data_IF_948185873762
#
_entry.id   IF_948185873762
#
_cell.length_a   1.000
_cell.length_b   1.000
_cell.length_c   1.000
_cell.angle_alpha   90.00
_cell.angle_beta   90.00
_cell.angle_gamma   90.00
#
_symmetry.space_group_name_H-M   'P 1'
#
loop_
_entity.id
_entity.type
_entity.pdbx_description
1 polymer ?
#
# COMPACT_ATOMS: atom_id res chain seq x y z
N UNK A 1 13.20 2.69 58.10
CA UNK A 1 13.43 1.99 56.35
C UNK A 1 12.59 1.62 56.09
N UNK A 2 11.28 2.06 56.00
CA UNK A 2 9.87 1.07 55.76
C UNK A 2 8.97 2.65 55.13
N UNK A 3 9.43 3.26 54.37
CA UNK A 3 8.19 4.46 54.49
C UNK A 3 8.60 5.27 52.72
N UNK A 4 10.25 4.15 52.23
CA UNK A 4 10.10 4.67 50.44
C UNK A 4 9.57 3.85 49.65
N UNK A 5 9.22 2.72 49.55
CA UNK A 5 8.69 1.61 48.65
C UNK A 5 7.38 1.53 47.83
N UNK A 6 6.85 2.52 49.01
CA UNK A 6 4.83 2.99 48.52
C UNK A 6 5.05 4.10 47.38
N UNK A 7 5.66 4.74 46.78
CA UNK A 7 5.97 6.07 45.75
C UNK A 7 6.29 5.48 45.12
N UNK A 8 7.32 4.46 44.55
CA UNK A 8 7.62 4.04 42.99
C UNK A 8 6.07 2.86 42.16
N UNK A 9 5.25 2.68 42.98
CA UNK A 9 4.12 2.08 42.77
C UNK A 9 3.44 2.36 41.90
N UNK A 10 3.41 4.04 42.04
CA UNK A 10 2.80 5.31 41.60
C UNK A 10 3.25 5.87 40.37
N UNK A 11 4.51 5.26 39.89
CA UNK A 11 4.98 5.92 39.17
C UNK A 11 5.42 4.92 37.25
N UNK A 12 4.52 3.73 37.82
CA UNK A 12 4.20 3.14 36.01
C UNK A 12 2.72 3.45 35.39
N UNK A 13 4.08 4.18 34.08
CA UNK A 13 2.70 4.63 32.75
C UNK A 13 1.92 3.77 32.72
N UNK A 14 0.14 3.80 33.05
CA UNK A 14 -0.37 2.98 32.39
C UNK A 14 -0.54 3.13 31.11
N UNK A 15 0.29 2.65 30.35
CA UNK A 15 0.27 2.61 28.90
C UNK A 15 -0.96 1.39 28.71
N UNK A 16 -2.44 1.79 29.08
CA UNK A 16 -3.15 1.60 27.88
C UNK A 16 -5.08 2.09 28.94
N UNK A 17 -4.66 3.71 28.26
CA UNK A 17 -6.34 4.05 28.01
C UNK A 17 -6.04 5.19 26.99
N UNK A 18 -7.17 4.64 25.92
CA UNK A 18 -7.30 5.28 24.87
C UNK A 18 -8.76 6.39 25.38
N UNK A 19 -8.10 7.23 26.26
CA UNK A 19 -8.77 8.03 26.83
C UNK A 19 -8.69 9.58 26.06
N UNK A 20 -10.13 9.56 24.89
CA UNK A 20 -10.20 10.86 24.47
C UNK A 20 -11.24 11.15 25.29
N UNK A 21 -11.15 12.26 26.00
CA UNK A 21 -11.58 13.27 26.30
C UNK A 21 -11.10 14.40 26.72
N UNK A 22 -10.73 15.37 25.98
CA UNK A 22 -10.03 16.82 26.02
C UNK A 22 -10.70 17.65 25.18
N UNK A 23 -11.60 18.43 25.68
CA UNK A 23 -12.69 19.36 24.67
C UNK A 23 -14.05 19.03 24.62
N UNK A 24 -14.52 17.44 25.01
CA UNK A 24 -15.80 17.47 24.12
C UNK A 24 -16.50 18.15 24.82
N UNK A 25 -16.55 17.89 26.57
CA UNK A 25 -17.62 18.77 27.12
C UNK A 25 -18.02 19.91 26.93
N UNK A 26 -16.87 21.19 26.74
CA UNK A 26 -16.84 22.24 26.55
C UNK A 26 -17.46 22.94 25.61
N UNK A 27 -16.99 21.75 24.23
CA UNK A 27 -17.21 22.21 22.80
C UNK A 27 -18.49 21.92 22.33
N UNK A 28 -19.20 20.93 23.25
CA UNK A 28 -20.28 20.82 23.17
C UNK A 28 -21.27 21.42 24.11
N UNK A 29 -20.75 22.41 25.33
CA UNK A 29 -21.46 23.28 26.06
C UNK A 29 -21.71 24.41 25.10
N UNK A 30 -20.60 25.25 24.65
CA UNK A 30 -20.49 26.28 23.82
C UNK A 30 -20.99 26.54 22.26
N UNK A 31 -21.10 25.08 22.30
CA UNK A 31 -21.11 25.27 20.65
C UNK A 31 -22.11 24.15 20.20
N UNK A 32 -23.34 23.97 20.93
CA UNK A 32 -24.71 23.35 20.78
C UNK A 32 -25.27 23.40 19.69
N UNK A 33 -25.68 24.69 19.16
CA UNK A 33 -26.70 24.56 18.49
C UNK A 33 -25.76 24.04 16.83
N UNK A 34 -24.63 24.39 17.06
CA UNK A 34 -23.56 24.29 15.71
C UNK A 34 -23.54 22.94 15.44
N UNK A 35 -22.67 22.17 16.79
CA UNK A 35 -22.72 20.85 16.36
C UNK A 35 -23.76 20.02 16.33
N UNK A 36 -24.74 20.27 17.14
CA UNK A 36 -26.23 19.49 16.62
C UNK A 36 -26.39 19.49 15.14
N UNK A 37 -26.51 20.49 14.19
CA UNK A 37 -27.03 20.62 12.68
C UNK A 37 -25.74 20.49 11.99
N UNK A 38 -24.26 20.15 12.48
CA UNK A 38 -23.31 19.38 11.71
C UNK A 38 -23.42 18.40 11.80
N UNK A 39 -23.35 17.89 13.55
CA UNK A 39 -23.64 16.24 13.47
C UNK A 39 -24.76 15.47 12.95
N UNK A 40 -25.90 16.12 12.91
CA UNK A 40 -27.05 15.93 11.64
C UNK A 40 -26.46 15.89 10.10
N UNK A 41 -26.14 16.45 9.75
CA UNK A 41 -25.55 16.61 8.11
C UNK A 41 -24.37 15.38 8.09
N UNK A 42 -23.46 15.74 9.05
CA UNK A 42 -22.32 14.76 9.45
C UNK A 42 -22.42 13.15 9.50
N UNK A 43 -23.15 12.98 10.52
CA UNK A 43 -23.81 11.77 10.50
C UNK A 43 -24.67 10.78 9.26
N UNK A 44 -25.06 12.00 8.38
CA UNK A 44 -26.28 10.94 7.29
C UNK A 44 -24.86 11.30 5.96
N UNK A 45 -23.99 12.21 5.77
CA UNK A 45 -22.78 11.43 4.93
C UNK A 45 -22.06 10.51 5.46
N UNK A 46 -21.72 10.74 6.55
CA UNK A 46 -20.98 9.38 7.43
C UNK A 46 -21.59 8.08 7.01
N UNK A 47 -22.84 7.61 7.11
CA UNK A 47 -23.69 6.39 7.26
C UNK A 47 -24.01 6.18 5.60
N UNK A 48 -23.72 6.98 5.10
CA UNK A 48 -23.27 6.80 3.20
C UNK A 48 -22.78 5.33 2.94
N UNK A 49 -23.54 5.07 1.97
CA UNK A 49 -22.44 3.40 1.29
C UNK A 49 -21.79 4.57 0.08
N UNK A 50 -22.45 5.81 -0.67
CA UNK A 50 -21.95 6.35 -1.28
C UNK A 50 -21.14 7.59 -1.08
N UNK A 51 -20.29 7.61 -1.56
CA UNK A 51 -19.02 9.09 -1.30
C UNK A 51 -20.21 10.33 -1.80
N UNK A 52 -20.26 11.39 -0.77
CA UNK A 52 -20.72 12.80 -1.35
C UNK A 52 -20.30 13.70 -2.35
N UNK A 53 -21.74 13.78 -3.58
CA UNK A 53 -21.28 14.55 -4.71
C UNK A 53 -20.78 15.85 -3.84
N UNK A 54 -20.64 16.55 -5.30
CA UNK A 54 -20.00 18.08 -5.06
C UNK A 54 -20.70 19.15 -4.19
N UNK A 55 -22.01 19.20 -4.24
CA UNK A 55 -22.68 19.80 -3.49
C UNK A 55 -22.78 19.91 -1.89
N UNK A 56 -23.20 18.36 -1.96
CA UNK A 56 -22.83 17.81 -0.32
C UNK A 56 -22.19 17.88 0.73
N UNK A 57 -21.24 17.51 -0.30
CA UNK A 57 -19.19 17.81 0.20
C UNK A 57 -18.61 19.26 0.26
N UNK A 58 -19.59 20.11 -0.58
CA UNK A 58 -19.28 21.99 -0.40
C UNK A 58 -20.55 22.16 0.76
N UNK A 59 -21.04 22.12 0.95
CA UNK A 59 -22.39 22.02 2.17
C UNK A 59 -21.63 21.64 3.31
N UNK A 60 -21.01 20.35 3.63
CA UNK A 60 -20.18 19.85 4.65
C UNK A 60 -19.23 20.66 5.29
N UNK A 61 -18.21 20.87 3.93
CA UNK A 61 -16.82 21.90 3.80
C UNK A 61 -17.24 23.32 4.15
N UNK A 62 -18.50 23.32 3.22
CA UNK A 62 -18.45 24.88 4.33
C UNK A 62 -18.91 25.30 5.89
N UNK A 63 -19.45 24.42 6.28
CA UNK A 63 -20.08 23.91 7.63
C UNK A 63 -18.58 23.76 8.29
N UNK A 64 -17.87 22.37 7.77
CA UNK A 64 -16.74 22.06 9.00
C UNK A 64 -15.60 23.51 8.61
N UNK A 65 -15.58 24.10 8.04
CA UNK A 65 -14.93 24.98 7.61
C UNK A 65 -13.93 25.87 6.14
N UNK A 66 -15.12 26.60 5.09
CA UNK A 66 -13.79 27.03 4.03
C UNK A 66 -14.24 28.46 3.68
N UNK A 67 -13.24 29.16 3.82
CA UNK A 67 -13.46 30.22 2.25
C UNK A 67 -12.30 31.00 2.61
N UNK A 68 -11.91 31.15 1.33
CA UNK A 68 -10.46 31.57 0.19
C UNK A 68 -10.20 32.97 0.44
N UNK A 69 -8.75 33.68 0.98
CA UNK A 69 -8.63 34.90 0.27
C UNK A 69 -7.30 34.72 -0.29
N UNK A 70 -6.53 35.53 -1.58
CA UNK A 70 -5.26 35.67 -2.13
C UNK A 70 -4.30 35.84 -1.28
N UNK A 71 -2.92 35.57 -1.73
CA UNK A 71 -1.92 36.51 -1.70
C UNK A 71 -0.77 36.57 -0.75
N UNK A 72 -0.65 35.78 0.22
CA UNK A 72 0.33 35.48 1.12
C UNK A 72 0.42 33.95 1.87
N UNK A 73 1.05 33.05 1.38
CA UNK A 73 0.83 31.74 1.81
C UNK A 73 1.07 31.13 3.09
N UNK A 74 -0.05 30.74 3.67
CA UNK A 74 -0.26 30.00 4.86
C UNK A 74 -1.34 29.13 4.70
N UNK A 75 -1.78 28.01 4.92
CA UNK A 75 -2.53 27.02 4.74
C UNK A 75 -3.85 27.35 5.29
N UNK A 76 -4.89 27.10 4.68
CA UNK A 76 -6.30 27.27 4.54
C UNK A 76 -7.12 25.98 4.79
N UNK A 77 -7.17 25.75 5.89
CA UNK A 77 -7.87 24.67 6.56
C UNK A 77 -8.12 24.40 7.75
N UNK A 78 -8.33 25.71 8.75
CA UNK A 78 -8.87 25.83 9.82
C UNK A 78 -9.64 27.34 10.15
N UNK A 79 -10.67 27.59 9.71
CA UNK A 79 -11.91 28.52 10.49
C UNK A 79 -13.09 28.34 9.70
N UNK A 80 -13.82 28.22 10.31
CA UNK A 80 -15.10 29.00 9.91
C UNK A 80 -16.17 28.79 11.04
N UNK A 81 -16.23 27.56 11.78
CA UNK A 81 -17.39 27.40 12.54
C UNK A 81 -16.93 26.77 14.18
N UNK A 82 -16.40 25.97 13.98
CA UNK A 82 -16.07 25.24 15.46
C UNK A 82 -15.04 25.85 16.26
N UNK A 83 -13.98 26.70 15.20
CA UNK A 83 -12.49 27.82 15.33
C UNK A 83 -13.39 29.02 16.25
N UNK A 84 -14.74 29.63 15.56
CA UNK A 84 -15.42 30.61 15.87
C UNK A 84 -15.63 30.49 17.22
N UNK A 85 -16.02 29.27 17.92
CA UNK A 85 -16.47 28.55 19.30
C UNK A 85 -15.52 28.46 20.25
N UNK A 86 -14.75 27.02 19.89
CA UNK A 86 -13.59 26.32 20.04
C UNK A 86 -12.40 27.31 20.01
N UNK A 87 -12.14 27.94 19.23
CA UNK A 87 -10.71 28.74 19.05
C UNK A 87 -10.52 29.48 20.60
N UNK A 88 -11.92 30.17 21.33
CA UNK A 88 -12.36 31.16 22.68
C UNK A 88 -11.86 29.87 24.04
N UNK A 89 -11.58 28.83 23.55
CA UNK A 89 -11.86 27.82 24.87
C UNK A 89 -10.30 27.32 24.68
N UNK A 90 -9.88 27.45 26.16
CA UNK A 90 -8.68 27.59 26.60
C UNK A 90 -7.85 26.07 26.27
N UNK A 91 -8.57 24.90 26.41
CA UNK A 91 -8.30 23.43 26.22
C UNK A 91 -7.51 23.62 24.35
N UNK A 92 -7.93 24.43 23.15
CA UNK A 92 -7.66 24.24 22.23
C UNK A 92 -6.16 25.23 21.92
N UNK A 93 -5.56 25.91 22.92
CA UNK A 93 -4.33 26.38 22.97
C UNK A 93 -3.07 25.60 22.54
N UNK A 94 -2.33 26.07 21.87
CA UNK A 94 -0.99 25.63 21.61
C UNK A 94 -1.27 24.14 21.03
N UNK A 95 -2.75 23.98 20.33
CA UNK A 95 -2.79 22.85 19.53
C UNK A 95 -2.69 22.67 18.48
N UNK A 96 -1.57 21.12 17.89
CA UNK A 96 -1.47 21.17 15.95
C UNK A 96 -3.35 20.91 15.57
N UNK A 97 -2.78 21.82 14.34
CA UNK A 97 -4.16 21.70 13.61
C UNK A 97 -5.00 20.30 13.54
N UNK A 98 -4.44 19.28 13.30
CA UNK A 98 -4.71 18.47 12.82
C UNK A 98 -5.32 17.59 14.16
N UNK A 99 -5.27 18.06 15.23
CA UNK A 99 -5.68 17.35 16.44
C UNK A 99 -6.89 18.00 16.89
N UNK A 100 -7.47 19.10 16.43
CA UNK A 100 -8.54 19.64 16.08
C UNK A 100 -9.34 19.49 15.76
N UNK A 101 -9.16 18.98 14.35
CA UNK A 101 -9.77 18.50 13.19
C UNK A 101 -9.87 17.21 13.12
N UNK A 102 -9.48 16.33 13.87
CA UNK A 102 -10.01 14.86 14.01
C UNK A 102 -10.95 14.85 15.43
N UNK A 103 -10.45 15.71 16.09
CA UNK A 103 -11.86 15.79 17.14
C UNK A 103 -13.43 16.57 16.94
N UNK A 104 -12.96 17.30 16.06
CA UNK A 104 -13.88 17.88 15.62
C UNK A 104 -14.89 17.57 13.92
N UNK A 105 -14.32 17.17 13.36
CA UNK A 105 -15.28 16.85 11.91
C UNK A 105 -14.95 15.11 11.64
N UNK A 106 -16.13 14.80 10.56
CA UNK A 106 -16.35 13.37 10.29
C UNK A 106 -15.49 13.45 9.42
N UNK A 107 -14.46 12.79 8.38
CA UNK A 107 -13.87 12.31 7.27
C UNK A 107 -14.58 12.04 6.27
N UNK A 108 -15.37 12.88 6.25
CA UNK A 108 -16.09 12.54 4.56
C UNK A 108 -15.33 12.84 3.41
N UNK A 109 -15.36 12.33 2.82
CA UNK A 109 -15.07 12.48 1.54
C UNK A 109 -13.67 11.50 1.23
N UNK A 110 -12.88 11.14 2.63
CA UNK A 110 -11.69 10.65 2.66
C UNK A 110 -12.23 8.94 3.43
N UNK A 111 -13.19 8.79 4.61
CA UNK A 111 -13.25 7.44 4.90
C UNK A 111 -13.64 6.52 3.39
N UNK A 112 -13.86 5.44 3.76
CA UNK A 112 -14.18 3.82 3.11
C UNK A 112 -15.56 3.94 2.75
N UNK A 113 -16.02 4.03 1.72
CA UNK A 113 -17.10 3.77 1.47
C UNK A 113 -17.86 2.47 1.04
N UNK A 114 -18.79 1.80 0.78
CA UNK A 114 -18.73 0.26 0.07
C UNK A 114 -18.91 0.66 -1.05
N UNK A 115 -18.81 1.88 -2.05
CA UNK A 115 -18.67 2.18 -3.01
C UNK A 115 -17.70 1.98 -3.66
N UNK A 116 -16.59 2.30 -2.80
CA UNK A 116 -15.02 2.46 -3.73
C UNK A 116 -14.71 0.81 -3.46
N UNK A 117 -15.52 -0.28 -3.44
CA UNK A 117 -14.92 -1.35 -3.59
C UNK A 117 -15.51 -1.70 -5.09
N UNK A 118 -16.80 -1.04 -5.82
CA UNK A 118 -16.82 -1.19 -7.07
C UNK A 118 -15.80 -0.19 -7.90
N UNK A 119 -15.20 0.76 -7.36
CA UNK A 119 -14.30 1.39 -8.47
C UNK A 119 -13.12 0.76 -7.86
N UNK A 120 -12.30 0.12 -7.15
CA UNK A 120 -11.11 -0.71 -6.94
C UNK A 120 -11.35 -1.99 -8.19
N UNK A 121 -12.20 -2.73 -7.79
CA UNK A 121 -12.82 -3.34 -8.46
C UNK A 121 -12.28 -3.12 -10.06
N UNK A 122 -13.59 -2.02 -10.87
CA UNK A 122 -13.40 -1.59 -11.94
C UNK A 122 -11.89 -1.53 -12.60
N UNK A 123 -11.19 -0.98 -11.33
CA UNK A 123 -9.97 -0.31 -11.94
C UNK A 123 -8.62 -1.34 -12.14
N UNK A 124 -8.57 -2.21 -11.18
CA UNK A 124 -8.32 -3.39 -11.47
C UNK A 124 -8.11 -4.11 -12.59
N UNK A 125 -9.46 -4.32 -12.88
CA UNK A 125 -9.82 -5.19 -14.35
C UNK A 125 -9.07 -4.52 -15.60
N UNK A 126 -9.56 -3.28 -15.55
CA UNK A 126 -9.36 -2.14 -15.96
C UNK A 126 -7.64 -2.74 -16.64
N UNK A 127 -6.73 -1.99 -15.34
CA UNK A 127 -5.56 -2.53 -15.44
C UNK A 127 -4.92 -3.70 -15.74
N UNK A 128 -5.61 -4.93 -15.17
CA UNK A 128 -5.12 -6.26 -15.86
C UNK A 128 -5.14 -6.93 -16.94
N UNK A 129 -5.51 -5.71 -18.28
CA UNK A 129 -5.78 -5.81 -19.53
C UNK A 129 -6.83 -6.68 -20.39
N UNK A 130 -7.66 -7.22 -19.35
CA UNK A 130 -8.44 -8.08 -19.47
C UNK A 130 -9.48 -6.93 -20.43
N UNK A 131 -9.56 -5.81 -20.34
CA UNK A 131 -10.64 -4.85 -21.62
C UNK A 131 -9.38 -4.43 -22.23
N UNK A 132 -9.69 -4.34 -23.66
CA UNK A 132 -9.29 -4.12 -24.88
C UNK A 132 -9.16 -2.19 -24.61
N UNK A 133 -9.68 -1.55 -24.57
CA UNK A 133 -10.38 -0.13 -24.72
C UNK A 133 -9.25 0.31 -23.87
N UNK A 134 -8.50 0.33 -23.03
CA UNK A 134 -7.36 0.60 -22.30
C UNK A 134 -5.81 0.67 -22.58
N UNK A 135 -5.44 0.15 -24.13
CA UNK A 135 -4.04 -0.14 -24.39
C UNK A 135 -3.31 0.81 -24.86
N UNK A 136 -3.43 2.07 -24.34
CA UNK A 136 -3.23 3.38 -25.01
C UNK A 136 -2.51 4.57 -23.63
N UNK A 137 -3.72 4.00 -22.58
CA UNK A 137 -3.46 5.40 -21.19
C UNK A 137 -2.72 4.86 -20.08
N UNK A 138 -1.74 5.65 -19.77
CA UNK A 138 -1.69 5.61 -18.20
C UNK A 138 -2.46 5.94 -17.11
N UNK A 139 -3.07 5.40 -16.48
CA UNK A 139 -4.36 5.58 -15.98
C UNK A 139 -3.90 5.86 -14.35
N UNK A 140 -2.61 5.67 -13.86
CA UNK A 140 -2.01 6.04 -12.73
C UNK A 140 -1.12 6.76 -12.91
N UNK A 141 -0.45 7.80 -13.77
CA UNK A 141 -0.55 8.58 -13.95
C UNK A 141 -0.40 9.97 -12.76
N UNK A 142 0.89 10.64 -11.78
CA UNK A 142 1.00 11.51 -10.87
C UNK A 142 0.38 12.51 -11.48
N UNK A 143 0.28 12.85 -12.81
CA UNK A 143 -0.34 14.35 -13.06
C UNK A 143 -1.60 14.61 -13.29
N UNK A 144 -2.13 15.01 -12.31
CA UNK A 144 -3.43 14.90 -11.86
C UNK A 144 -4.38 15.77 -13.46
N UNK A 145 -3.52 16.51 -14.60
CA UNK A 145 -4.15 17.14 -15.37
C UNK A 145 -4.30 15.67 -16.69
N UNK A 146 -3.23 14.61 -16.53
CA UNK A 146 -3.26 13.75 -17.94
C UNK A 146 -4.23 12.79 -17.50
N UNK A 147 -3.95 12.54 -15.66
CA UNK A 147 -5.25 11.72 -15.60
C UNK A 147 -6.72 12.03 -15.58
N UNK A 148 -6.69 13.00 -15.20
CA UNK A 148 -8.45 13.42 -15.55
C UNK A 148 -8.81 13.32 -16.93
N UNK A 149 -7.92 14.08 -17.69
CA UNK A 149 -8.19 13.98 -19.53
C UNK A 149 -8.20 12.24 -19.71
N UNK A 150 -7.54 11.24 -19.10
CA UNK A 150 -7.99 9.96 -19.36
C UNK A 150 -8.97 9.50 -18.78
N UNK A 151 -9.68 9.38 -17.54
CA UNK A 151 -11.04 8.79 -17.25
C UNK A 151 -11.65 9.76 -18.20
N UNK A 152 -11.96 11.26 -18.33
CA UNK A 152 -12.81 11.71 -19.53
C UNK A 152 -13.06 10.83 -20.61
N UNK A 153 -11.76 10.48 -21.34
CA UNK A 153 -11.53 10.32 -22.86
C UNK A 153 -12.26 8.95 -22.73
N UNK A 154 -12.09 7.67 -21.81
CA UNK A 154 -12.11 6.32 -21.04
C UNK A 154 -13.57 5.99 -20.63
N UNK A 155 -14.67 7.48 -20.41
CA UNK A 155 -16.10 6.72 -19.54
C UNK A 155 -16.75 5.49 -20.07
N UNK A 156 -16.83 5.61 -21.35
CA UNK A 156 -17.79 4.73 -21.65
C UNK A 156 -16.89 3.35 -21.56
N UNK A 157 -16.04 3.26 -21.58
CA UNK A 157 -15.07 1.36 -20.82
C UNK A 157 -14.90 1.58 -19.50
N UNK A 158 -14.61 2.09 -19.06
CA UNK A 158 -15.25 2.37 -17.11
C UNK A 158 -16.29 2.11 -16.68
N UNK A 159 -17.41 3.02 -17.41
CA UNK A 159 -18.56 2.70 -17.33
C UNK A 159 -18.98 1.42 -17.11
N UNK A 160 -19.03 0.84 -18.34
CA UNK A 160 -19.06 -0.81 -19.11
C UNK A 160 -18.19 -1.65 -18.13
N UNK A 161 -17.25 -1.68 -17.47
CA UNK A 161 -16.34 -2.66 -16.94
C UNK A 161 -16.94 -2.45 -15.82
N UNK A 162 -17.79 -1.18 -14.76
CA UNK A 162 -18.50 -1.12 -13.54
C UNK A 162 -19.45 -1.80 -13.60
N UNK A 163 -20.57 -1.54 -14.99
CA UNK A 163 -21.70 -2.43 -14.96
C UNK A 163 -21.70 -4.22 -15.03
N UNK A 164 -20.39 -4.39 -15.64
CA UNK A 164 -20.25 -6.01 -15.34
C UNK A 164 -19.73 -6.68 -14.21
N UNK A 165 -19.10 -5.81 -13.15
CA UNK A 165 -18.14 -5.93 -12.07
C UNK A 165 -18.82 -5.39 -10.58
N UNK A 166 -18.94 -4.49 -10.87
CA UNK A 166 -19.70 -3.58 -9.56
C UNK A 166 -21.08 -4.56 -9.00
N UNK A 167 -21.80 -4.46 -8.32
CA UNK A 167 -23.53 -4.69 -7.82
C UNK A 167 -24.07 -3.52 -8.53
N UNK A 168 -25.28 -3.79 -9.05
CA UNK A 168 -26.12 -3.19 -9.88
C UNK A 168 -26.59 -1.57 -9.03
N UNK A 169 -26.57 -1.47 -7.72
CA UNK A 169 -26.87 -0.25 -7.24
C UNK A 169 -25.65 0.51 -7.44
N UNK A 170 -24.25 0.11 -7.33
CA UNK A 170 -22.75 0.97 -7.20
C UNK A 170 -22.88 1.37 -8.78
N UNK A 171 -23.06 0.67 -9.75
CA UNK A 171 -22.82 0.83 -11.10
C UNK A 171 -23.38 1.63 -11.84
N UNK A 172 -25.04 1.78 -11.50
CA UNK A 172 -26.06 2.80 -11.62
C UNK A 172 -25.44 3.91 -10.89
N UNK A 173 -25.43 4.10 -9.94
CA UNK A 173 -24.86 5.24 -9.25
C UNK A 173 -23.49 6.03 -9.94
N UNK A 174 -22.67 5.46 -9.90
CA UNK A 174 -21.15 5.53 -10.35
C UNK A 174 -21.83 6.15 -12.25
N UNK A 175 -22.63 5.41 -12.79
CA UNK A 175 -23.47 5.95 -14.01
C UNK A 175 -23.61 7.27 -14.07
N UNK A 176 -24.71 7.23 -13.24
CA UNK A 176 -25.32 8.87 -12.68
C UNK A 176 -24.50 9.85 -12.79
N UNK A 177 -23.53 9.68 -11.53
CA UNK A 177 -22.99 10.63 -11.35
C UNK A 177 -21.11 10.82 -11.72
N UNK A 178 -21.21 10.32 -12.75
CA UNK A 178 -19.62 10.02 -13.81
C UNK A 178 -18.60 11.26 -13.85
N UNK A 179 -19.58 12.23 -14.37
CA UNK A 179 -18.93 13.70 -14.72
C UNK A 179 -18.48 13.78 -13.18
N UNK A 180 -19.13 14.08 -12.36
CA UNK A 180 -19.00 14.22 -10.88
C UNK A 180 -17.75 14.18 -10.22
N UNK A 181 -18.16 12.49 -9.85
CA UNK A 181 -17.54 12.02 -9.20
C UNK A 181 -15.82 11.78 -9.94
N UNK A 182 -15.67 11.73 -11.33
CA UNK A 182 -14.45 11.68 -11.84
C UNK A 182 -13.47 13.23 -12.07
N UNK A 183 -14.54 14.12 -11.64
CA UNK A 183 -14.16 15.81 -11.62
C UNK A 183 -13.48 15.78 -9.96
N UNK A 184 -14.22 14.95 -9.02
CA UNK A 184 -13.64 15.29 -7.29
C UNK A 184 -12.57 14.67 -7.13
N UNK A 185 -12.33 13.30 -7.90
CA UNK A 185 -11.19 12.05 -7.76
C UNK A 185 -9.94 12.50 -8.41
N UNK A 186 -9.96 13.42 -9.83
CA UNK A 186 -9.07 13.60 -10.56
C UNK A 186 -8.55 15.42 -10.58
N UNK A 187 -9.42 15.90 -9.67
CA UNK A 187 -8.83 17.72 -9.77
C UNK A 187 -7.83 17.66 -8.09
N UNK A 188 -6.82 17.92 -7.97
CA UNK A 188 -6.33 18.43 -7.37
C UNK A 188 -6.38 19.76 -6.25
N UNK A 189 -6.73 19.35 -5.34
CA UNK A 189 -6.97 20.73 -4.12
C UNK A 189 -5.63 22.24 -4.89
N UNK A 190 -6.48 23.07 -4.89
CA UNK A 190 -5.55 23.88 -5.80
C UNK A 190 -4.88 24.51 -4.34
N UNK A 191 -4.78 24.35 -3.09
CA UNK A 191 -4.01 24.27 -1.90
C UNK A 191 -3.91 23.24 -1.37
N UNK A 192 -2.83 22.37 -1.69
CA UNK A 192 -1.88 21.46 -0.59
C UNK A 192 -1.38 22.35 1.22
N UNK A 193 -2.74 21.30 1.86
CA UNK A 193 -2.75 21.69 3.42
C UNK A 193 -1.72 20.50 3.63
N UNK A 194 -1.44 19.56 3.27
CA UNK A 194 -0.32 18.60 4.03
C UNK A 194 -1.24 17.57 4.97
N UNK A 195 -2.72 17.70 4.48
CA UNK A 195 -3.48 17.05 5.24
C UNK A 195 -3.64 15.51 4.47
N UNK A 196 -3.61 15.33 3.02
CA UNK A 196 -3.94 14.29 2.42
C UNK A 196 -5.29 13.82 2.26
N UNK A 197 -6.40 14.78 2.79
CA UNK A 197 -8.00 14.90 3.22
C UNK A 197 -8.85 15.23 2.18
N UNK A 198 -8.31 15.00 1.21
CA UNK A 198 -9.46 15.22 -0.13
C UNK A 198 -10.31 14.07 -0.57
N UNK A 199 -10.93 14.31 -1.65
CA UNK A 199 -11.66 13.13 -2.08
C UNK A 199 -10.47 12.57 -3.55
N UNK A 200 -9.57 13.45 -4.01
CA UNK A 200 -8.36 13.19 -4.67
C UNK A 200 -7.39 13.15 -4.40
N UNK A 201 -7.07 12.79 -2.85
CA UNK A 201 -6.08 12.34 -1.92
C UNK A 201 -6.41 10.85 -1.78
N UNK A 202 -7.61 10.48 -1.70
CA UNK A 202 -8.13 9.38 -1.08
C UNK A 202 -8.31 8.36 -2.58
N UNK A 203 -9.19 9.09 -3.88
CA UNK A 203 -8.61 8.23 -4.76
C UNK A 203 -7.04 7.80 -5.16
N UNK A 204 -6.29 8.93 -5.32
CA UNK A 204 -4.77 8.85 -5.48
C UNK A 204 -4.35 7.26 -4.61
N UNK A 205 -4.64 7.15 -3.17
CA UNK A 205 -4.42 6.79 -2.52
C UNK A 205 -4.78 5.10 -2.68
N UNK A 206 -6.37 4.91 -3.23
CA UNK A 206 -7.14 3.65 -4.09
C UNK A 206 -6.05 3.70 -5.64
N UNK A 207 -5.94 4.54 -6.02
CA UNK A 207 -4.74 3.77 -7.33
C UNK A 207 -3.37 3.35 -7.03
N UNK A 208 -2.97 3.86 -5.73
CA UNK A 208 -1.58 3.66 -4.95
C UNK A 208 -1.54 1.93 -4.56
N UNK A 209 -2.89 1.88 -4.08
CA UNK A 209 -3.03 0.43 -3.23
C UNK A 209 -3.03 -0.34 -4.58
N UNK A 210 -3.56 -0.56 -5.33
CA UNK A 210 -3.77 -0.86 -6.96
C UNK A 210 -2.83 -1.53 -7.34
N UNK A 211 -1.25 -0.29 -7.65
CA UNK A 211 -0.63 -0.73 -8.07
C UNK A 211 0.58 -1.55 -7.35
N UNK A 212 0.57 -1.14 -6.26
CA UNK A 212 0.66 -2.31 -4.53
C UNK A 212 0.35 -4.51 -4.97
N UNK A 213 -0.58 -4.04 -5.66
CA UNK A 213 -1.48 -5.14 -5.70
C UNK A 213 -1.41 -6.02 -6.84
N UNK A 214 -0.69 -4.98 -8.01
CA UNK A 214 -0.19 -5.35 -9.00
C UNK A 214 0.70 -6.20 -8.41
N UNK A 215 2.33 -5.18 -7.86
CA UNK A 215 3.29 -5.73 -7.96
C UNK A 215 2.98 -6.84 -7.43
N UNK A 216 2.42 -7.19 -5.89
CA UNK A 216 2.31 -8.52 -4.59
C UNK A 216 1.70 -9.68 -6.52
N UNK A 217 0.96 -9.77 -7.18
CA UNK A 217 0.48 -10.57 -8.36
C UNK A 217 1.72 -10.89 -8.65
N UNK A 218 2.82 -10.33 -9.33
CA UNK A 218 4.02 -10.57 -10.28
C UNK A 218 4.92 -11.02 -8.95
N UNK A 219 4.92 -10.62 -7.82
CA UNK A 219 5.61 -11.59 -7.00
C UNK A 219 5.30 -13.17 -6.88
N UNK A 220 4.00 -13.14 -6.29
CA UNK A 220 3.79 -14.16 -5.97
C UNK A 220 3.84 -15.29 -7.76
N UNK A 221 4.33 -14.73 -8.93
CA UNK A 221 4.25 -15.69 -9.89
C UNK A 221 5.62 -15.67 -10.47
N UNK A 222 6.75 -15.21 -9.75
CA UNK A 222 8.34 -15.54 -9.78
C UNK A 222 7.96 -16.76 -10.10
N UNK A 223 8.87 -17.31 -10.95
CA UNK A 223 9.21 -18.68 -10.86
C UNK A 223 10.77 -18.88 -11.31
N UNK A 224 11.54 -20.17 -11.30
CA UNK A 224 13.14 -20.02 -11.73
C UNK A 224 12.52 -20.88 -13.23
N UNK A 225 13.52 -20.79 -14.10
CA UNK A 225 13.75 -21.47 -15.49
C UNK A 225 15.31 -21.62 -15.77
N UNK A 226 16.03 -22.12 -15.83
CA UNK A 226 17.67 -22.61 -16.64
C UNK A 226 18.32 -21.55 -16.27
N UNK A 227 18.87 -20.91 -14.84
CA UNK A 227 19.51 -19.97 -14.06
C UNK A 227 18.59 -18.66 -14.04
N UNK A 228 17.54 -18.63 -14.93
CA UNK A 228 16.79 -17.43 -14.93
C UNK A 228 15.28 -17.37 -13.97
N UNK A 229 15.57 -16.36 -13.11
CA UNK A 229 14.07 -15.89 -12.95
C UNK A 229 13.38 -14.95 -13.11
N UNK A 230 12.03 -16.24 -13.63
CA UNK A 230 11.44 -15.51 -14.69
C UNK A 230 10.38 -14.47 -13.88
N UNK A 231 9.77 -13.57 -14.81
CA UNK A 231 8.79 -12.30 -14.18
C UNK A 231 9.94 -11.02 -13.16
N UNK A 232 10.68 -11.23 -13.12
CA UNK A 232 12.01 -10.52 -12.08
C UNK A 232 11.61 -9.07 -12.73
N UNK A 233 12.07 -8.46 -14.08
CA UNK A 233 11.62 -7.36 -14.37
C UNK A 233 10.45 -6.75 -14.32
N UNK A 234 9.66 -7.60 -14.76
CA UNK A 234 8.03 -7.08 -14.49
C UNK A 234 7.53 -7.03 -12.96
N UNK A 235 7.96 -7.67 -12.35
CA UNK A 235 8.10 -7.57 -11.06
C UNK A 235 8.79 -6.16 -10.22
N UNK A 236 10.03 -5.80 -10.11
CA UNK A 236 10.73 -5.10 -10.21
C UNK A 236 10.06 -3.61 -10.77
N UNK A 237 9.82 -3.85 -11.87
CA UNK A 237 9.28 -2.42 -12.74
C UNK A 237 7.37 -2.13 -11.98
N UNK A 238 6.84 -2.96 -11.45
CA UNK A 238 6.04 -3.13 -11.08
C UNK A 238 5.98 -2.24 -9.51
N UNK A 239 6.66 -3.18 -8.82
CA UNK A 239 7.21 -2.47 -7.12
C UNK A 239 8.14 -1.45 -7.31
N UNK A 240 8.84 -0.84 -8.16
CA UNK A 240 9.32 0.29 -8.40
C UNK A 240 8.24 1.64 -8.32
N UNK A 241 7.06 1.24 -9.14
CA UNK A 241 5.81 1.73 -9.44
C UNK A 241 4.99 2.27 -8.05
N UNK A 242 5.11 1.11 -7.23
CA UNK A 242 4.03 0.95 -5.51
C UNK A 242 5.19 2.09 -4.49
N UNK A 243 6.65 1.82 -4.64
CA UNK A 243 7.43 2.89 -4.37
C UNK A 243 7.02 4.17 -4.48
N UNK A 244 7.53 4.86 -5.71
CA UNK A 244 7.06 5.86 -5.87
C UNK A 244 5.43 6.46 -5.60
N UNK A 245 5.03 5.47 -5.07
CA UNK A 245 3.33 6.01 -4.56
C UNK A 245 3.49 6.13 -3.30
N UNK A 246 3.93 5.01 -2.43
CA UNK A 246 3.48 4.49 -1.39
C UNK A 246 4.86 5.52 -0.19
N UNK A 247 4.89 6.47 0.16
CA UNK A 247 5.91 7.43 1.03
C UNK A 247 6.87 6.73 2.19
N UNK A 248 6.60 5.85 2.76
CA UNK A 248 7.35 4.42 3.94
C UNK A 248 7.29 3.54 3.43
N UNK A 249 8.25 2.61 3.60
CA UNK A 249 8.72 1.14 3.81
C UNK A 249 8.67 0.14 2.29
N UNK A 250 8.30 1.05 1.15
CA UNK A 250 8.78 0.22 0.15
C UNK A 250 10.00 0.49 -0.74
N UNK A 251 11.28 1.56 -0.48
CA UNK A 251 12.27 1.74 -0.83
C UNK A 251 13.26 0.45 -0.45
N UNK A 252 13.63 0.00 0.87
CA UNK A 252 13.93 -1.10 1.27
C UNK A 252 13.20 -2.58 0.38
N UNK A 253 12.11 -2.38 0.47
CA UNK A 253 11.33 -3.56 -0.62
C UNK A 253 12.04 -4.45 -1.49
N UNK A 254 12.08 -3.03 -2.35
CA UNK A 254 12.37 -3.25 -3.84
C UNK A 254 13.67 -3.40 -4.15
N UNK A 255 14.68 -2.98 -3.25
CA UNK A 255 16.03 -3.04 -3.53
C UNK A 255 16.62 -4.07 -2.74
N UNK A 256 15.64 -4.85 -1.56
CA UNK A 256 16.06 -5.98 -1.29
C UNK A 256 15.55 -7.32 -2.25
N UNK A 257 14.60 -7.15 -2.77
CA UNK A 257 14.40 -8.12 -4.00
C UNK A 257 15.51 -8.02 -5.00
N UNK A 258 15.55 -6.88 -5.27
CA UNK A 258 16.49 -6.82 -6.55
C UNK A 258 18.08 -7.51 -6.42
N UNK A 259 18.29 -7.42 -4.85
CA UNK A 259 19.67 -7.96 -4.29
C UNK A 259 19.16 -9.66 -4.22
N UNK A 260 18.48 -9.97 -3.36
CA UNK A 260 18.05 -11.67 -3.86
C UNK A 260 18.25 -11.63 -5.09
N UNK A 261 17.48 -11.08 -6.30
CA UNK A 261 17.86 -11.80 -7.50
C UNK A 261 19.49 -12.10 -8.05
N UNK A 262 19.81 -11.09 -8.10
CA UNK A 262 21.62 -10.80 -7.91
C UNK A 262 22.03 -12.13 -7.74
N UNK A 263 21.84 -12.41 -6.36
CA UNK A 263 22.11 -13.31 -5.60
C UNK A 263 22.25 -14.56 -5.96
N UNK A 264 20.79 -14.95 -6.23
CA UNK A 264 19.95 -16.11 -6.38
C UNK A 264 20.88 -16.28 -8.33
N UNK A 265 21.27 -15.55 -9.24
CA UNK A 265 21.65 -15.49 -10.77
C UNK A 265 22.93 -16.20 -10.22
N UNK A 266 23.43 -15.18 -9.62
CA UNK A 266 25.30 -15.16 -9.18
C UNK A 266 25.65 -16.62 -9.18
N UNK A 267 24.78 -17.83 -8.04
CA UNK A 267 25.22 -18.96 -7.44
C UNK A 267 24.94 -20.00 -8.51
N UNK A 268 23.46 -19.42 -9.44
CA UNK A 268 23.31 -20.60 -10.37
C UNK A 268 24.70 -20.15 -11.84
N UNK A 269 25.28 -18.86 -12.03
CA UNK A 269 25.90 -19.12 -12.97
C UNK A 269 27.05 -19.68 -12.08
N UNK A 270 27.93 -19.90 -11.06
CA UNK A 270 28.97 -20.13 -10.58
C UNK A 270 28.72 -21.50 -10.01
N UNK A 271 27.57 -22.34 -10.14
CA UNK A 271 27.04 -23.32 -9.83
C UNK A 271 26.33 -24.02 -10.95
N UNK A 272 25.50 -24.14 -11.82
CA UNK A 272 25.01 -24.31 -12.71
C UNK A 272 24.33 -25.88 -12.54
N UNK A 273 25.37 -26.74 -11.98
CA UNK A 273 24.33 -27.96 -11.66
C UNK A 273 23.39 -28.21 -10.54
N UNK A 274 23.34 -27.27 -9.81
CA UNK A 274 22.09 -26.68 -8.95
C UNK A 274 20.87 -27.17 -9.44
N UNK A 275 20.87 -26.60 -10.94
CA UNK A 275 19.15 -26.28 -11.40
C UNK A 275 18.79 -28.03 -12.05
N UNK A 276 20.22 -29.01 -11.96
CA UNK A 276 19.97 -30.00 -12.45
C UNK A 276 18.86 -30.85 -11.73
N UNK A 277 19.01 -30.48 -10.24
CA UNK A 277 17.75 -30.69 -9.22
C UNK A 277 16.76 -30.32 -9.75
N UNK A 278 15.55 -31.87 -10.10
CA UNK A 278 14.28 -31.84 -10.76
C UNK A 278 13.54 -30.75 -9.22
N UNK A 279 13.42 -30.67 -7.92
CA UNK A 279 13.02 -30.35 -7.16
C UNK A 279 12.99 -28.83 -7.31
N UNK A 280 14.06 -28.15 -7.70
CA UNK A 280 14.40 -26.95 -8.49
C UNK A 280 13.24 -26.30 -9.89
N UNK A 281 13.03 -27.16 -10.55
CA UNK A 281 12.34 -27.22 -11.52
C UNK A 281 10.93 -26.37 -11.44
N UNK A 282 10.25 -25.53 -11.49
CA UNK A 282 9.15 -24.90 -11.30
C UNK A 282 9.28 -24.42 -10.41
N UNK A 283 10.37 -23.89 -9.43
CA UNK A 283 10.65 -23.57 -7.95
C UNK A 283 9.39 -22.01 -7.99
N UNK A 284 8.14 -22.20 -7.06
CA UNK A 284 7.61 -21.26 -7.17
C UNK A 284 8.08 -19.94 -5.98
N UNK A 285 7.07 -19.11 -5.72
CA UNK A 285 7.19 -17.62 -4.86
C UNK A 285 7.35 -18.30 -3.36
N UNK A 286 6.56 -19.57 -2.96
CA UNK A 286 6.20 -19.65 -1.74
C UNK A 286 7.31 -20.85 -1.38
N UNK A 287 7.91 -21.74 -2.20
CA UNK A 287 8.93 -22.58 -1.62
C UNK A 287 10.39 -22.27 -1.78
N UNK A 288 10.79 -21.04 -2.50
CA UNK A 288 12.04 -20.97 -2.93
C UNK A 288 12.00 -19.20 -2.54
N UNK A 289 11.49 -18.91 -3.35
CA UNK A 289 11.90 -17.43 -3.26
C UNK A 289 11.73 -16.21 -1.97
N UNK A 290 10.62 -16.50 -0.87
CA UNK A 290 10.20 -16.55 0.16
C UNK A 290 11.11 -16.75 0.82
N UNK A 291 12.09 -17.97 1.23
CA UNK A 291 13.03 -18.69 1.91
C UNK A 291 14.02 -18.00 1.60
N UNK A 292 14.24 -17.85 0.33
CA UNK A 292 15.58 -17.43 -0.05
C UNK A 292 15.61 -15.25 0.60
N UNK A 293 14.51 -15.10 0.26
CA UNK A 293 14.60 -13.49 0.64
C UNK A 293 14.64 -13.34 2.33
N UNK A 294 14.17 -14.34 3.42
CA UNK A 294 14.17 -14.20 4.39
C UNK A 294 15.57 -14.58 5.15
N UNK A 295 16.56 -15.36 4.34
CA UNK A 295 17.34 -15.76 5.11
C UNK A 295 18.76 -14.95 3.96
N UNK A 296 18.82 -14.14 2.93
CA UNK A 296 19.37 -13.29 2.71
C UNK A 296 19.24 -12.01 4.00
N UNK A 297 18.03 -11.04 3.99
CA UNK A 297 17.24 -10.59 5.39
C UNK A 297 18.40 -10.59 6.85
N UNK A 298 18.28 -12.15 7.47
CA UNK A 298 19.19 -12.57 8.00
C UNK A 298 20.40 -12.75 8.57
N UNK A 299 21.23 -12.27 7.26
CA UNK A 299 22.55 -12.03 6.58
C UNK A 299 23.12 -13.51 6.92
N UNK A 300 22.77 -14.68 6.36
CA UNK A 300 23.30 -15.90 7.15
C UNK A 300 24.46 -15.88 5.73
N UNK A 301 25.86 -16.37 6.14
CA UNK A 301 26.30 -17.21 5.02
C UNK A 301 26.05 -18.36 4.54
N UNK A 302 26.47 -18.53 2.91
CA UNK A 302 25.86 -19.69 1.97
C UNK A 302 23.99 -19.83 2.06
N UNK A 303 23.37 -18.72 2.30
CA UNK A 303 22.13 -18.75 2.27
C UNK A 303 21.67 -19.70 1.41
N UNK A 304 21.43 -19.22 0.27
CA UNK A 304 20.98 -20.17 -1.02
C UNK A 304 21.08 -21.62 -1.62
N UNK A 305 22.20 -21.55 -0.96
CA UNK A 305 22.88 -23.15 -1.39
C UNK A 305 22.23 -23.64 -0.06
N UNK A 306 22.22 -23.00 1.16
CA UNK A 306 21.47 -23.97 2.68
C UNK A 306 20.27 -23.75 2.29
N UNK A 307 19.29 -22.59 1.48
CA UNK A 307 17.74 -23.02 1.15
C UNK A 307 17.59 -24.36 0.40
N UNK A 308 18.60 -24.33 -0.79
CA UNK A 308 18.59 -24.88 -1.72
C UNK A 308 18.62 -26.57 -1.55
N UNK A 309 19.60 -26.61 -0.29
CA UNK A 309 19.68 -28.01 0.39
C UNK A 309 18.87 -28.72 1.28
N UNK A 310 17.98 -27.31 1.80
CA UNK A 310 16.82 -27.60 2.87
C UNK A 310 15.51 -28.02 2.03
N UNK A 311 15.40 -26.80 0.35
CA UNK A 311 14.61 -27.67 -0.18
C UNK A 311 14.70 -29.15 -1.29
N UNK A 312 15.73 -29.38 -1.32
CA UNK A 312 16.48 -30.68 -2.36
C UNK A 312 16.80 -31.70 -1.57
N UNK A 313 16.61 -31.46 -0.74
CA UNK A 313 17.30 -32.60 0.58
C UNK A 313 17.92 -33.68 -0.39
N UNK A 314 16.73 -34.56 -0.81
CA UNK A 314 17.12 -36.07 -1.24
C UNK A 314 18.06 -36.16 -2.44
N UNK A 315 17.61 -35.01 -3.57
CA UNK A 315 18.45 -35.16 -4.31
C UNK A 315 20.02 -34.66 -4.50
N UNK A 316 20.48 -33.72 -3.69
CA UNK A 316 21.54 -33.12 -3.25
C UNK A 316 22.15 -34.29 -2.13
N UNK A 317 21.79 -34.98 -1.33
CA UNK A 317 22.02 -36.09 -0.97
C UNK A 317 22.77 -37.35 -1.83
N UNK A 318 21.54 -37.99 -2.87
CA UNK A 318 22.34 -38.53 -4.09
C UNK A 318 23.08 -37.86 -4.52
N UNK A 319 23.06 -37.10 -4.94
CA UNK A 319 24.25 -36.03 -5.96
C UNK A 319 25.86 -36.07 -5.10
N UNK A 320 25.61 -35.84 -3.93
CA UNK A 320 27.16 -35.90 -2.72
C UNK A 320 27.77 -37.45 -2.65
N UNK A 321 26.83 -38.61 -2.86
CA UNK A 321 26.97 -39.79 -2.44
C UNK A 321 27.82 -40.18 -4.08
N UNK A 322 27.37 -39.96 -5.10
CA UNK A 322 27.63 -40.63 -5.90
C UNK A 322 29.17 -39.62 -6.56
N UNK A 323 29.02 -38.66 -6.49
CA UNK A 323 30.57 -37.88 -6.06
C UNK A 323 31.57 -38.66 -5.25
N UNK A 324 31.21 -39.15 -4.34
CA UNK A 324 32.45 -39.98 -3.34
C UNK A 324 32.04 -41.27 -3.62
N UNK A 325 31.33 -42.08 -4.54
CA UNK A 325 31.84 -43.33 -5.39
C UNK A 325 32.36 -43.22 -6.24
N UNK A 326 32.36 -42.02 -7.23
CA UNK A 326 33.13 -41.83 -8.67
C UNK A 326 34.61 -41.32 -8.20
N UNK A 327 34.85 -40.71 -6.93
CA UNK A 327 36.18 -40.23 -6.45
C UNK A 327 37.08 -41.35 -5.82
N UNK A 328 36.29 -42.78 -5.58
CA UNK A 328 36.73 -43.85 -5.00
C UNK A 328 37.03 -45.08 -6.00
N UNK A 329 36.66 -44.59 -7.13
CA UNK A 329 36.60 -45.29 -8.67
C UNK A 329 38.34 -45.27 -9.52
N UNK A 330 38.72 -44.15 -8.49
CA UNK A 330 40.34 -43.47 -9.27
C UNK A 330 41.13 -44.67 -8.14
N UNK A 331 42.07 -45.74 -8.90
CA UNK A 331 43.02 -46.49 -8.43
C UNK A 331 44.15 -45.09 -8.07
N UNK A 332 44.96 -45.69 -7.03
CA UNK A 332 46.36 -44.60 -7.06
C UNK A 332 46.62 -45.37 -7.59
N UNK A 333 47.60 -44.78 -9.13
CA UNK A 333 48.86 -45.70 -9.32
C UNK A 333 49.82 -46.15 -8.41
N UNK A 334 49.87 -47.62 -8.08
CA UNK A 334 50.73 -48.23 -7.12
C UNK A 334 52.33 -47.82 -8.03
N UNK A 335 53.25 -47.33 -7.58
CA UNK A 335 54.56 -47.12 -7.85
C UNK A 335 54.86 -48.46 -7.63
N UNK A 336 54.52 -49.71 -8.19
CA UNK A 336 55.42 -50.84 -8.10
C UNK A 336 56.61 -51.40 -8.69
N UNK A 337 58.04 -51.15 -7.99
CA UNK A 337 59.24 -51.71 -8.34
C UNK A 337 59.39 -52.77 -9.04
N UNK A 338 60.29 -52.83 -9.82
CA UNK A 338 60.58 -53.86 -11.06
C UNK A 338 61.95 -53.45 -11.69
N UNK A 339 63.29 -53.25 -11.51
CA UNK A 339 63.98 -53.85 -12.09
C UNK A 339 65.12 -53.57 -13.19
N UNK A 340 65.95 -53.11 -12.93
CA UNK A 340 67.33 -54.09 -13.31
C UNK A 340 68.55 -53.35 -12.67
#
# INVERSE_FOLDING_TARGET
MKALSLFLALLIPIASASNRPLCVFETHASCRPEITEMNLVGRKLNSSYYPPLTDALRKYDRRCGNVMVSGLGFSPCLNSFLKRCASRLECFTDKPIEEVYKTSCYPIGQKEYDFDECIRTTFMKITSGRYKCIKKYEFMTKNGTLNKKAFFSLKNCILWTAEENCEYEYADFFKENYGELMSLYTTKPEVDNGLCNSPYDKFYKIQCEMVEEKAWKWEKKLSLDRNEVMNKEIYLSSCREAQVCLFEGWGSVCDNWESTFTEIEKIFEERPYLLEFECLQNADYDNFFVKIYNCLFDSREDCVISQVAEICNDEVIEHFKKSLVANKGVPSVEEGSGGN
#
